data_IF_877663358559
#
_entry.id   IF_877663358559
#
_cell.length_a   1.000
_cell.length_b   1.000
_cell.length_c   1.000
_cell.angle_alpha   90.00
_cell.angle_beta   90.00
_cell.angle_gamma   90.00
#
_symmetry.space_group_name_H-M   'P 1'
#
loop_
_entity.id
_entity.type
_entity.pdbx_description
1 polymer ?
#
# COMPACT_ATOMS: atom_id res chain seq x y z
N UNK A 1 -2.51 -6.97 -33.62
CA UNK A 1 -1.72 -7.70 -33.28
C UNK A 1 -1.04 -7.90 -34.33
N UNK A 2 0.19 -7.71 -34.50
CA UNK A 2 1.67 -7.86 -35.72
C UNK A 2 1.70 -9.47 -36.07
N UNK A 3 1.48 -10.42 -35.11
CA UNK A 3 1.96 -11.79 -34.61
C UNK A 3 1.11 -12.72 -34.28
N UNK A 4 -0.13 -12.83 -34.93
CA UNK A 4 -1.32 -13.85 -34.04
C UNK A 4 -0.70 -14.96 -33.44
N UNK A 5 0.37 -16.02 -34.18
CA UNK A 5 0.40 -17.25 -32.77
C UNK A 5 1.34 -16.51 -31.99
N UNK A 6 2.59 -15.61 -31.88
CA UNK A 6 3.27 -15.48 -31.23
C UNK A 6 2.18 -14.46 -30.11
N UNK A 7 1.03 -13.98 -30.66
CA UNK A 7 0.35 -13.20 -29.47
C UNK A 7 -0.62 -14.17 -28.69
N UNK A 8 -0.60 -15.02 -29.25
CA UNK A 8 -1.33 -16.63 -28.73
C UNK A 8 -0.21 -17.34 -27.60
N UNK A 9 0.42 -17.60 -27.88
CA UNK A 9 1.59 -17.82 -27.00
C UNK A 9 2.39 -17.24 -25.96
N UNK A 10 2.06 -15.63 -26.33
CA UNK A 10 2.15 -14.80 -25.44
C UNK A 10 0.70 -14.52 -24.31
N UNK A 11 -0.06 -14.41 -24.94
CA UNK A 11 -1.82 -14.71 -23.75
C UNK A 11 -1.52 -15.91 -22.90
N UNK A 12 -1.35 -16.65 -23.95
CA UNK A 12 -1.24 -18.50 -22.98
C UNK A 12 -0.65 -18.38 -21.66
N UNK A 13 0.59 -18.05 -21.76
CA UNK A 13 1.96 -17.86 -21.19
C UNK A 13 1.17 -16.32 -20.00
N UNK A 14 1.15 -15.37 -20.18
CA UNK A 14 1.40 -14.02 -19.91
C UNK A 14 -0.39 -13.64 -19.42
N UNK A 15 -1.19 -13.87 -20.33
CA UNK A 15 -2.48 -13.46 -19.99
C UNK A 15 -3.93 -14.03 -19.32
N UNK A 16 -3.18 -14.19 -18.09
CA UNK A 16 -3.98 -15.24 -17.35
C UNK A 16 -5.43 -13.81 -16.39
N UNK A 17 -6.25 -15.01 -16.57
CA UNK A 17 -7.33 -14.22 -15.90
C UNK A 17 -7.30 -13.94 -14.11
N UNK A 18 -6.12 -13.13 -13.53
CA UNK A 18 -6.12 -13.41 -12.54
C UNK A 18 -6.56 -13.61 -10.77
N UNK A 19 -7.83 -12.89 -11.66
CA UNK A 19 -8.60 -13.01 -10.63
C UNK A 19 -9.75 -14.01 -10.13
N UNK A 20 -9.89 -15.11 -11.10
CA UNK A 20 -10.44 -16.05 -11.61
C UNK A 20 -9.70 -17.56 -10.76
N UNK A 21 -8.10 -17.15 -10.60
CA UNK A 21 -7.28 -18.20 -10.33
C UNK A 21 -6.89 -17.61 -8.48
N UNK A 22 -8.01 -18.08 -7.32
CA UNK A 22 -7.70 -17.90 -6.61
C UNK A 22 -6.31 -18.72 -6.15
N UNK A 23 -5.10 -18.02 -5.83
CA UNK A 23 -4.07 -18.68 -5.34
C UNK A 23 -3.93 -18.84 -4.14
N UNK A 24 -4.44 -18.36 -2.92
CA UNK A 24 -5.19 -18.56 -1.99
C UNK A 24 -6.52 -18.48 -1.47
N UNK A 25 -7.36 -19.48 -0.67
CA UNK A 25 -8.12 -18.82 0.34
C UNK A 25 -8.28 -18.35 1.61
N UNK A 26 -8.80 -17.34 1.75
CA UNK A 26 -9.06 -16.17 2.86
C UNK A 26 -10.12 -17.07 3.86
N UNK A 27 -10.81 -17.70 3.59
CA UNK A 27 -11.51 -18.86 4.40
C UNK A 27 -11.31 -19.38 5.58
N UNK A 28 -10.46 -20.14 5.31
CA UNK A 28 -9.90 -20.70 6.79
C UNK A 28 -9.61 -20.02 8.02
N UNK A 29 -9.24 -18.72 7.56
CA UNK A 29 -9.18 -17.60 8.28
C UNK A 29 -10.88 -16.54 9.27
N UNK A 30 -10.82 -15.94 7.97
CA UNK A 30 -12.53 -15.45 8.04
C UNK A 30 -13.65 -17.01 8.63
N UNK A 31 -13.43 -17.88 8.34
CA UNK A 31 -14.85 -18.60 9.17
C UNK A 31 -14.35 -18.86 10.19
N UNK A 32 -13.13 -18.78 10.76
CA UNK A 32 -12.98 -18.99 12.50
C UNK A 32 -13.86 -18.38 13.36
N UNK A 33 -14.87 -18.53 14.11
CA UNK A 33 -15.45 -18.07 14.94
C UNK A 33 -14.91 -16.21 15.84
N UNK A 34 -13.42 -16.78 16.12
CA UNK A 34 -13.66 -15.17 17.11
C UNK A 34 -13.06 -14.03 15.73
N UNK A 35 -12.57 -14.85 14.45
CA UNK A 35 -13.00 -13.70 13.15
C UNK A 35 -14.19 -13.46 13.16
N UNK A 36 -15.48 -14.00 13.25
CA UNK A 36 -16.57 -13.38 12.73
C UNK A 36 -17.24 -12.62 14.00
N UNK A 37 -17.05 -13.14 15.07
CA UNK A 37 -17.56 -12.52 16.29
C UNK A 37 -16.89 -10.95 16.61
N UNK A 38 -15.46 -11.01 15.72
CA UNK A 38 -14.49 -9.64 16.11
C UNK A 38 -15.31 -8.78 14.81
N UNK A 39 -15.27 -9.06 13.33
CA UNK A 39 -16.17 -8.54 12.53
C UNK A 39 -17.11 -7.83 12.69
N UNK A 40 -17.89 -9.28 13.67
CA UNK A 40 -19.67 -8.58 13.88
C UNK A 40 -19.57 -7.55 15.42
N UNK A 41 -18.76 -7.39 15.81
CA UNK A 41 -18.61 -6.45 16.77
C UNK A 41 -17.95 -4.95 16.30
N UNK A 42 -17.20 -5.10 15.13
CA UNK A 42 -17.00 -4.19 14.17
C UNK A 42 -17.96 -3.49 13.88
N UNK A 43 -18.79 -4.25 13.04
CA UNK A 43 -20.49 -3.49 12.66
C UNK A 43 -20.83 -2.43 13.90
N UNK A 44 -20.86 -1.09 12.55
CA UNK A 44 -21.52 0.09 13.40
C UNK A 44 -23.09 -0.20 13.55
N UNK A 45 -23.48 0.19 14.42
CA UNK A 45 -24.71 -0.12 14.83
C UNK A 45 -25.54 1.53 14.04
N UNK A 46 -26.57 1.17 13.03
CA UNK A 46 -27.59 1.60 12.23
C UNK A 46 -27.24 3.06 13.27
N UNK A 47 -27.28 3.47 14.18
CA UNK A 47 -27.47 4.84 14.81
C UNK A 47 -25.91 5.26 14.58
N UNK A 48 -25.27 4.78 14.44
CA UNK A 48 -23.47 5.31 14.18
C UNK A 48 -23.35 5.28 12.45
N UNK A 49 -23.75 4.49 11.74
CA UNK A 49 -23.95 4.31 10.41
C UNK A 49 -24.60 5.61 9.81
N UNK A 50 -25.79 6.02 10.34
CA UNK A 50 -26.67 7.19 10.16
C UNK A 50 -25.71 8.68 10.31
N UNK A 51 -25.06 8.78 11.98
CA UNK A 51 -24.13 9.65 12.21
C UNK A 51 -22.73 9.60 11.24
N UNK A 52 -22.13 8.60 10.64
CA UNK A 52 -21.13 8.33 9.91
C UNK A 52 -21.77 9.11 8.84
N UNK A 53 -22.76 8.69 8.17
CA UNK A 53 -23.56 9.44 6.65
C UNK A 53 -23.56 10.62 6.81
N UNK A 54 -23.96 11.42 8.53
CA UNK A 54 -23.83 12.84 8.23
C UNK A 54 -22.46 13.69 8.30
N UNK A 55 -21.66 12.65 8.78
CA UNK A 55 -20.37 13.32 8.88
C UNK A 55 -19.78 13.40 7.84
N UNK A 56 -19.53 12.03 7.06
CA UNK A 56 -19.05 11.94 5.64
C UNK A 56 -19.78 12.49 4.18
N UNK A 57 -21.29 12.78 4.51
CA UNK A 57 -22.28 13.42 3.62
C UNK A 57 -22.09 12.97 2.34
N UNK A 58 -21.65 13.50 1.08
CA UNK A 58 -21.29 12.60 -0.19
C UNK A 58 -20.24 11.52 -0.13
N UNK A 59 -19.40 11.78 0.67
CA UNK A 59 -18.34 10.85 1.05
C UNK A 59 -18.66 9.58 1.74
N UNK A 60 -20.19 9.68 1.93
CA UNK A 60 -20.84 8.32 2.30
C UNK A 60 -20.91 7.14 1.17
N UNK A 61 -20.71 7.43 -0.15
CA UNK A 61 -20.74 6.55 -1.10
C UNK A 61 -19.53 6.02 -1.19
N UNK A 62 -18.41 6.55 -0.87
CA UNK A 62 -16.69 5.95 -0.79
C UNK A 62 -17.22 4.85 0.79
N UNK A 63 -17.09 5.32 1.75
CA UNK A 63 -17.46 4.84 3.19
C UNK A 63 -18.17 3.16 2.45
N UNK A 64 -19.49 3.28 2.04
CA UNK A 64 -20.67 2.26 1.90
C UNK A 64 -19.94 1.47 0.54
N UNK A 65 -18.95 1.73 -0.31
CA UNK A 65 -18.72 0.33 -1.15
C UNK A 65 -17.36 0.53 -0.86
N UNK A 66 -16.48 0.48 -0.35
CA UNK A 66 -15.57 0.19 0.85
C UNK A 66 -15.97 -1.32 1.76
N UNK A 67 -17.25 -0.32 2.67
CA UNK A 67 -18.08 -1.17 3.55
C UNK A 67 -18.62 -2.70 3.06
N UNK A 68 -19.26 -2.30 1.37
CA UNK A 68 -20.07 -3.47 0.88
C UNK A 68 -18.87 -4.51 0.28
N UNK A 69 -17.57 -4.00 -0.32
CA UNK A 69 -16.78 -4.49 -1.30
C UNK A 69 -16.02 -5.72 -0.60
N UNK A 70 -14.78 -5.41 0.85
CA UNK A 70 -14.35 -6.22 1.45
C UNK A 70 -14.96 -6.49 2.95
N UNK A 71 -15.92 -6.32 3.25
CA UNK A 71 -16.60 -6.01 4.38
C UNK A 71 -15.79 -5.26 5.47
N UNK A 72 -14.82 -4.34 4.87
CA UNK A 72 -13.79 -3.17 5.70
C UNK A 72 -15.12 -2.58 6.22
N UNK A 73 -14.65 -2.87 7.48
CA UNK A 73 -15.27 -2.23 8.74
C UNK A 73 -14.48 -0.59 9.02
N UNK A 74 -15.66 0.55 8.55
CA UNK A 74 -14.92 1.57 9.40
C UNK A 74 -14.70 1.38 11.43
N UNK A 75 -13.65 1.79 11.43
CA UNK A 75 -13.20 1.53 12.93
C UNK A 75 -13.05 3.29 13.36
N UNK A 76 -13.30 3.49 14.66
CA UNK A 76 -13.62 4.83 15.07
C UNK A 76 -12.60 5.56 16.46
N UNK A 77 -12.58 4.15 17.11
CA UNK A 77 -11.14 4.49 18.04
C UNK A 77 -10.13 4.51 17.39
N UNK A 78 -9.56 5.22 17.04
CA UNK A 78 -8.06 4.96 16.48
C UNK A 78 -7.73 6.35 16.92
N UNK A 79 -5.77 6.54 17.12
CA UNK A 79 -4.89 7.43 17.07
C UNK A 79 -4.05 7.29 15.59
N UNK A 80 -4.10 8.02 14.96
CA UNK A 80 -2.97 8.17 13.62
C UNK A 80 -2.48 9.00 13.67
N UNK A 81 -0.72 8.47 13.29
CA UNK A 81 0.55 9.27 13.31
C UNK A 81 1.05 9.18 11.89
N UNK A 82 0.67 10.02 10.84
CA UNK A 82 2.10 10.41 10.23
C UNK A 82 3.26 10.30 10.65
N UNK A 83 3.89 9.54 9.52
CA UNK A 83 5.69 9.45 9.67
C UNK A 83 6.11 9.54 8.34
N UNK A 84 7.03 10.72 8.48
CA UNK A 84 7.74 11.53 7.04
C UNK A 84 8.75 10.55 7.35
N UNK A 85 9.21 9.88 5.96
CA UNK A 85 10.38 8.94 5.56
C UNK A 85 10.96 8.04 6.81
N UNK A 86 11.79 7.43 6.34
CA UNK A 86 12.15 5.99 7.28
C UNK A 86 12.85 6.57 8.65
N UNK A 87 13.54 7.82 8.45
CA UNK A 87 14.45 7.97 10.07
C UNK A 87 13.24 8.36 11.27
N UNK A 88 12.21 9.12 10.93
CA UNK A 88 10.75 9.13 11.79
C UNK A 88 10.42 7.46 12.07
N UNK A 89 10.45 6.79 10.77
CA UNK A 89 9.59 5.80 10.71
C UNK A 89 10.69 4.53 11.69
N UNK A 90 11.50 4.64 11.45
CA UNK A 90 12.44 3.61 12.32
C UNK A 90 12.65 4.05 14.09
N UNK A 91 12.91 5.41 14.05
CA UNK A 91 13.09 6.16 15.59
C UNK A 91 11.26 5.33 16.39
N UNK A 92 10.60 5.99 15.98
CA UNK A 92 9.18 5.53 16.18
C UNK A 92 8.82 3.48 16.38
N UNK A 93 9.33 3.21 15.45
CA UNK A 93 9.52 1.22 15.43
C UNK A 93 9.91 0.89 16.82
N UNK A 94 11.33 0.97 16.43
CA UNK A 94 11.82 0.23 17.64
C UNK A 94 11.91 0.73 19.01
N UNK A 95 10.99 1.99 18.95
CA UNK A 95 10.85 2.48 20.46
C UNK A 95 9.40 1.37 20.96
N UNK A 96 9.10 1.34 19.80
CA UNK A 96 7.59 0.74 20.23
C UNK A 96 7.62 -0.77 20.45
N UNK A 97 8.61 -1.65 19.54
CA UNK A 97 9.04 -3.13 19.30
C UNK A 97 9.67 -3.26 20.96
N UNK A 98 10.36 -2.27 21.13
CA UNK A 98 11.21 -2.61 22.69
C UNK A 98 10.17 -2.90 23.45
N UNK A 99 9.24 -2.57 23.87
CA UNK A 99 8.05 -2.15 24.46
C UNK A 99 7.17 -3.65 24.41
N UNK A 100 6.66 -4.40 23.07
CA UNK A 100 6.44 -5.36 22.75
C UNK A 100 6.26 -6.24 24.20
N UNK A 101 5.01 -6.90 24.55
CA UNK A 101 5.10 -7.96 25.52
C UNK A 101 4.36 -9.70 25.49
N UNK A 102 3.21 -9.37 24.19
CA UNK A 102 2.61 -10.62 23.56
C UNK A 102 3.30 -11.16 22.39
N UNK A 103 2.74 -10.19 21.32
CA UNK A 103 3.47 -10.38 20.13
C UNK A 103 4.02 -9.49 19.01
N UNK A 104 5.07 -10.12 17.69
CA UNK A 104 5.53 -8.77 16.82
C UNK A 104 5.33 -9.43 15.87
N UNK A 105 4.71 -8.98 14.81
CA UNK A 105 4.14 -9.62 13.62
C UNK A 105 4.12 -8.62 12.17
N UNK A 106 5.03 -9.15 11.07
CA UNK A 106 6.16 -8.52 10.40
C UNK A 106 5.32 -9.03 8.82
N UNK A 107 5.06 -8.29 7.70
CA UNK A 107 4.95 -8.94 6.53
C UNK A 107 5.32 -7.58 5.64
N UNK A 108 6.61 -8.27 5.09
CA UNK A 108 7.65 -6.83 4.16
C UNK A 108 7.76 -7.74 2.94
N UNK A 109 7.38 -6.66 2.02
CA UNK A 109 8.15 -6.92 0.25
C UNK A 109 9.31 -6.65 0.08
N UNK A 110 10.04 -5.66 0.65
CA UNK A 110 11.46 -5.60 0.60
C UNK A 110 11.88 -5.77 2.47
N UNK A 111 13.03 -6.53 2.29
CA UNK A 111 13.36 -6.64 3.52
C UNK A 111 15.40 -7.00 3.55
N UNK A 112 15.73 -6.18 3.47
CA UNK A 112 17.73 -6.75 3.67
C UNK A 112 17.81 -6.39 4.80
N UNK A 113 19.29 -7.34 4.97
CA UNK A 113 19.99 -7.55 6.13
C UNK A 113 20.82 -6.85 6.21
N UNK A 114 20.89 -5.21 5.93
CA UNK A 114 21.74 -4.22 5.45
C UNK A 114 21.88 -3.76 7.09
N UNK A 115 22.48 -2.55 7.17
CA UNK A 115 22.81 -2.36 8.66
C UNK A 115 21.59 -1.85 9.57
N UNK A 116 19.77 -1.36 8.80
CA UNK A 116 18.94 -0.97 9.50
C UNK A 116 18.27 -2.54 9.67
N UNK A 117 18.26 -3.29 8.19
CA UNK A 117 17.21 -4.80 8.47
C UNK A 117 18.56 -5.64 10.18
N UNK A 118 19.31 -5.66 9.43
CA UNK A 118 20.47 -6.31 11.03
C UNK A 118 19.76 -5.41 12.51
N UNK A 119 19.87 -4.68 12.11
CA UNK A 119 19.42 -3.57 13.93
C UNK A 119 18.07 -4.42 13.96
N UNK A 120 17.27 -4.39 13.22
CA UNK A 120 15.83 -5.21 13.50
C UNK A 120 15.85 -6.19 13.75
N UNK A 121 16.46 -7.50 12.92
CA UNK A 121 16.82 -9.39 12.83
C UNK A 121 17.07 -8.86 14.68
N UNK A 122 18.34 -7.85 15.29
CA UNK A 122 19.09 -7.66 16.36
C UNK A 122 17.45 -8.15 17.96
N UNK A 123 17.02 -6.97 17.55
CA UNK A 123 15.82 -6.66 18.48
C UNK A 123 14.48 -8.07 18.45
N UNK A 124 14.05 -8.24 17.15
CA UNK A 124 13.12 -9.50 16.91
C UNK A 124 14.19 -10.88 17.79
N UNK A 125 15.26 -11.14 17.40
CA UNK A 125 15.44 -11.84 18.32
C UNK A 125 15.93 -11.77 19.68
N UNK A 126 15.72 -10.62 20.11
CA UNK A 126 16.15 -10.49 21.67
C UNK A 126 14.55 -10.63 22.10
N UNK A 127 13.47 -9.79 21.37
CA UNK A 127 11.83 -9.78 22.08
C UNK A 127 11.79 -11.52 21.90
N UNK A 128 11.91 -12.56 21.17
CA UNK A 128 11.50 -13.75 20.84
C UNK A 128 12.56 -14.61 22.00
N UNK A 129 13.21 -14.47 22.45
CA UNK A 129 14.16 -14.85 23.79
C UNK A 129 13.76 -14.43 25.00
N UNK A 130 12.84 -13.15 24.92
CA UNK A 130 12.12 -12.52 26.02
C UNK A 130 10.66 -13.06 26.39
N UNK A 131 10.44 -14.30 25.52
CA UNK A 131 9.16 -15.24 25.44
C UNK A 131 7.74 -14.08 24.55
N UNK A 132 8.16 -12.86 23.95
CA UNK A 132 7.14 -12.49 22.68
C UNK A 132 7.46 -13.39 21.54
N UNK A 133 6.05 -13.65 21.00
CA UNK A 133 5.60 -14.43 20.12
C UNK A 133 6.24 -13.41 19.01
N UNK A 134 7.09 -13.61 17.73
CA UNK A 134 7.46 -12.87 16.73
C UNK A 134 7.22 -13.95 15.14
N UNK A 135 6.35 -13.52 14.27
CA UNK A 135 6.33 -14.04 13.32
C UNK A 135 6.30 -12.56 12.28
N UNK A 136 6.96 -13.67 10.84
CA UNK A 136 7.69 -12.50 10.06
C UNK A 136 7.47 -13.09 8.37
N UNK A 137 6.68 -12.61 7.85
CA UNK A 137 6.70 -12.83 6.24
C UNK A 137 7.45 -12.00 5.72
N UNK A 138 8.20 -12.31 4.14
CA UNK A 138 8.70 -11.59 3.89
C UNK A 138 8.56 -12.33 1.79
N UNK A 139 8.53 -11.39 1.42
CA UNK A 139 8.75 -11.68 -0.08
C UNK A 139 9.94 -12.31 -0.92
N UNK A 140 9.86 -13.73 -1.24
CA UNK A 140 11.13 -13.89 -1.77
C UNK A 140 11.84 -13.44 -2.54
N UNK A 141 11.30 -12.50 -3.81
CA UNK A 141 12.45 -12.09 -4.40
C UNK A 141 12.36 -10.55 -4.06
N UNK A 142 11.57 -9.58 -3.38
CA UNK A 142 11.86 -8.50 -2.59
C UNK A 142 13.21 -8.31 -1.91
N UNK A 143 13.22 -9.36 -0.86
CA UNK A 143 13.76 -9.08 0.13
C UNK A 143 15.17 -10.20 0.19
N UNK A 144 16.20 -9.80 0.73
CA UNK A 144 17.60 -10.18 0.61
C UNK A 144 17.95 -10.61 2.37
N UNK A 145 17.63 -11.58 2.58
CA UNK A 145 18.10 -12.01 3.92
C UNK A 145 18.98 -13.38 3.82
N UNK A 146 20.37 -13.63 4.47
CA UNK A 146 21.70 -14.37 4.46
C UNK A 146 21.14 -15.65 5.27
N UNK A 147 21.43 -16.20 4.47
CA UNK A 147 21.34 -17.59 5.68
C UNK A 147 21.65 -17.54 6.80
N UNK A 148 22.85 -16.70 7.54
CA UNK A 148 23.30 -16.56 8.23
C UNK A 148 21.97 -16.02 9.01
N UNK A 149 21.54 -14.59 9.45
CA UNK A 149 20.54 -13.81 9.77
C UNK A 149 19.21 -15.05 9.50
N UNK A 150 19.11 -16.00 8.99
CA UNK A 150 17.82 -16.54 8.71
C UNK A 150 18.07 -17.48 9.85
N UNK A 151 19.26 -18.47 10.11
CA UNK A 151 19.67 -19.07 10.82
C UNK A 151 19.57 -18.42 12.37
N UNK A 152 20.30 -17.42 12.62
CA UNK A 152 20.04 -16.30 13.83
C UNK A 152 18.27 -16.44 14.26
N UNK A 153 17.34 -16.20 13.32
CA UNK A 153 15.72 -16.08 13.87
C UNK A 153 15.37 -16.90 14.22
N UNK A 154 15.73 -18.59 13.62
CA UNK A 154 15.41 -20.08 13.93
C UNK A 154 15.29 -19.68 15.60
N UNK A 155 17.33 -19.90 15.30
CA UNK A 155 17.57 -20.19 16.51
C UNK A 155 16.86 -19.19 18.02
N UNK A 156 17.03 -18.32 18.10
CA UNK A 156 15.91 -16.85 18.87
C UNK A 156 14.57 -17.65 19.24
N UNK A 157 14.28 -17.97 17.89
CA UNK A 157 12.70 -18.70 18.27
C UNK A 157 11.85 -17.73 17.42
N UNK A 158 12.63 -17.40 16.40
CA UNK A 158 11.48 -16.42 15.62
C UNK A 158 10.63 -17.45 14.63
N UNK A 159 9.56 -17.41 14.10
CA UNK A 159 9.01 -17.97 13.35
C UNK A 159 9.06 -16.95 11.84
N UNK A 160 9.57 -17.48 10.81
CA UNK A 160 9.60 -16.89 9.46
C UNK A 160 9.65 -17.21 8.02
N UNK A 161 9.22 -17.03 7.33
CA UNK A 161 7.95 -17.91 5.90
C UNK A 161 8.89 -16.81 4.78
N UNK A 162 9.31 -17.13 3.54
CA UNK A 162 9.21 -16.89 2.33
C UNK A 162 8.12 -16.74 1.91
N UNK A 163 7.17 -15.50 1.56
CA UNK A 163 6.28 -15.38 0.61
C UNK A 163 6.73 -15.76 -1.11
N UNK A 164 5.86 -16.54 -1.68
CA UNK A 164 5.77 -17.59 -2.86
C UNK A 164 7.20 -17.73 -2.92
N UNK A 165 7.94 -18.77 -3.00
CA UNK A 165 9.41 -19.06 -2.88
C UNK A 165 9.85 -19.59 -4.35
N UNK A 166 10.50 -18.64 -4.79
CA UNK A 166 10.74 -19.32 -6.81
C UNK A 166 11.96 -20.15 -6.83
N UNK A 167 11.07 -21.31 -6.65
CA UNK A 167 13.01 -22.85 -6.76
C UNK A 167 12.46 -23.01 -8.76
N UNK A 168 11.51 -22.52 -9.47
CA UNK A 168 11.84 -22.75 -10.70
C UNK A 168 10.87 -21.95 -11.58
N UNK A 169 11.25 -20.20 -11.19
CA UNK A 169 10.47 -19.33 -11.43
C UNK A 169 10.04 -18.93 -12.74
N UNK A 170 11.03 -19.90 -14.16
CA UNK A 170 10.57 -19.39 -15.35
C UNK A 170 9.45 -20.62 -15.83
N UNK A 171 8.54 -21.20 -15.01
CA UNK A 171 7.92 -22.34 -15.43
C UNK A 171 6.67 -22.15 -14.86
N UNK A 172 6.05 -21.03 -14.08
CA UNK A 172 5.01 -21.12 -13.04
C UNK A 172 4.82 -19.72 -13.55
N UNK A 173 3.52 -19.12 -13.79
CA UNK A 173 3.13 -17.39 -13.89
C UNK A 173 2.76 -17.28 -12.40
N UNK A 174 2.99 -17.48 -11.36
CA UNK A 174 3.30 -17.47 -9.93
C UNK A 174 4.35 -16.46 -9.86
N UNK A 175 5.29 -15.89 -10.16
CA UNK A 175 6.56 -14.97 -10.33
C UNK A 175 5.58 -13.86 -10.60
N UNK A 176 4.66 -13.42 -11.00
CA UNK A 176 4.17 -12.18 -11.12
C UNK A 176 3.18 -12.01 -9.70
N UNK A 177 3.12 -12.40 -8.83
CA UNK A 177 2.72 -12.14 -7.86
C UNK A 177 3.28 -11.89 -6.91
N UNK A 178 3.37 -10.70 -6.28
CA UNK A 178 3.91 -10.47 -4.97
C UNK A 178 3.28 -9.81 -4.09
N UNK A 179 4.16 -10.15 -2.90
CA UNK A 179 3.64 -9.80 -1.73
C UNK A 179 3.93 -8.21 -1.47
N UNK A 180 3.45 -6.95 -2.11
CA UNK A 180 4.00 -5.83 -1.91
C UNK A 180 2.91 -5.13 0.03
N UNK A 181 2.77 -5.33 0.35
CA UNK A 181 2.32 -5.15 1.55
C UNK A 181 3.49 -4.66 2.25
N UNK A 182 3.44 -3.73 3.33
CA UNK A 182 4.40 -3.27 4.93
C UNK A 182 3.80 -3.36 5.46
N UNK A 183 3.22 -3.98 6.36
CA UNK A 183 2.39 -4.04 7.79
C UNK A 183 3.34 -4.33 9.12
N UNK A 184 3.59 -3.96 9.90
CA UNK A 184 3.73 -4.53 11.45
C UNK A 184 2.58 -3.92 12.56
N UNK A 185 2.13 -5.57 12.83
CA UNK A 185 1.66 -5.16 14.10
C UNK A 185 2.44 -5.75 15.54
N UNK A 186 1.84 -5.29 16.74
CA UNK A 186 2.30 -4.97 17.91
C UNK A 186 1.35 -5.40 18.97
N UNK A 187 1.64 -6.43 19.76
CA UNK A 187 0.20 -6.51 21.16
C UNK A 187 -1.29 -6.39 20.18
N UNK A 188 -1.34 -6.42 19.31
CA UNK A 188 -2.45 -6.34 18.43
C UNK A 188 -3.30 -5.01 18.66
N UNK A 189 -2.27 -4.00 19.99
CA UNK A 189 -2.85 -2.45 19.96
C UNK A 189 -2.04 -1.40 19.19
N UNK A 190 -0.88 -1.94 18.06
CA UNK A 190 -0.15 -0.50 17.38
C UNK A 190 0.02 -1.62 15.79
N UNK A 191 -0.25 -0.89 14.94
CA UNK A 191 -0.41 -1.13 13.57
C UNK A 191 0.80 -0.07 12.95
N UNK A 192 1.25 -0.37 12.12
CA UNK A 192 2.23 0.30 10.80
C UNK A 192 1.65 -0.28 9.42
N UNK A 193 1.41 0.61 8.38
CA UNK A 193 1.40 0.59 7.22
C UNK A 193 1.68 1.75 6.18
N UNK A 194 2.51 1.32 5.32
CA UNK A 194 2.57 2.69 4.12
C UNK A 194 3.68 1.90 3.22
N UNK A 195 4.23 3.10 2.87
CA UNK A 195 5.67 3.04 2.14
C UNK A 195 6.94 1.92 2.04
N UNK A 196 6.86 2.45 3.02
CA UNK A 196 8.59 2.27 3.74
C UNK A 196 9.17 0.74 3.85
N UNK A 197 9.97 0.29 3.26
CA UNK A 197 10.59 -0.68 3.31
C UNK A 197 11.57 -0.81 4.26
N UNK A 198 12.10 -2.07 4.48
CA UNK A 198 13.34 -2.41 5.76
C UNK A 198 14.46 -2.27 4.74
N UNK A 199 15.20 -1.50 4.49
CA UNK A 199 16.73 -0.95 4.14
C UNK A 199 16.91 0.06 3.96
N UNK A 200 18.72 -0.22 4.02
CA UNK A 200 19.20 1.21 4.28
C UNK A 200 18.97 2.40 3.25
N UNK A 201 18.92 2.12 2.25
CA UNK A 201 18.58 3.03 0.82
C UNK A 201 17.05 4.35 1.06
N UNK A 202 16.57 3.64 2.11
CA UNK A 202 15.47 4.18 2.60
C UNK A 202 15.87 5.75 3.32
N UNK A 203 16.80 5.24 3.93
CA UNK A 203 17.16 5.96 5.39
C UNK A 203 18.23 7.43 4.80
N UNK A 204 17.96 8.08 4.24
CA UNK A 204 18.73 9.62 3.75
C UNK A 204 19.91 9.90 5.30
N UNK A 205 21.07 8.83 5.18
CA UNK A 205 21.98 9.45 5.65
C UNK A 205 23.19 10.14 5.07
N UNK A 206 22.92 10.81 4.30
CA UNK A 206 23.52 11.85 2.83
C UNK A 206 24.76 11.07 2.48
N UNK A 207 24.47 9.78 1.45
CA UNK A 207 25.05 9.11 1.02
C UNK A 207 24.56 8.55 0.06
N UNK A 208 23.54 8.86 -0.03
CA UNK A 208 22.28 8.04 -1.36
C UNK A 208 22.04 9.29 -1.51
N UNK A 209 20.73 9.08 -2.86
CA UNK A 209 20.06 9.92 -3.11
C UNK A 209 18.68 10.39 -2.14
N UNK A 210 18.07 10.97 -1.75
CA UNK A 210 17.22 11.25 -1.01
C UNK A 210 15.96 10.90 -1.36
N UNK A 211 15.34 10.12 -0.04
CA UNK A 211 14.18 8.90 -0.47
C UNK A 211 13.66 9.48 0.36
N UNK A 212 12.31 9.81 -0.19
CA UNK A 212 10.83 10.60 0.73
C UNK A 212 9.81 9.58 0.21
N UNK A 213 9.61 9.34 1.27
CA UNK A 213 7.97 8.23 1.31
C UNK A 213 7.35 8.41 2.85
N UNK A 214 6.18 7.77 2.85
CA UNK A 214 5.40 8.26 3.99
C UNK A 214 5.01 6.74 4.57
N UNK A 215 4.75 6.89 5.73
CA UNK A 215 4.09 5.80 6.45
C UNK A 215 2.95 5.94 7.66
N UNK A 216 1.97 5.31 7.77
CA UNK A 216 1.63 5.70 9.54
C UNK A 216 1.69 4.61 10.88
N UNK A 217 1.53 5.43 11.63
CA UNK A 217 1.04 4.47 13.05
C UNK A 217 -0.41 4.52 13.36
N UNK A 218 -0.81 3.29 13.73
CA UNK A 218 -2.61 3.74 14.03
C UNK A 218 -2.17 3.00 15.66
N UNK A 219 -2.36 3.24 16.43
CA UNK A 219 -2.96 2.36 17.92
C UNK A 219 -4.74 2.67 17.56
N UNK A 220 -5.04 1.26 17.74
CA UNK A 220 -6.70 1.65 18.27
C UNK A 220 -7.80 0.01 17.47
N UNK A 221 -8.82 0.36 16.81
CA UNK A 221 -9.35 -0.50 16.65
C UNK A 221 -9.00 -0.81 15.12
N UNK A 222 -8.37 -0.46 13.96
CA UNK A 222 -7.98 -0.16 12.55
C UNK A 222 -6.85 -1.51 12.77
N UNK A 223 -5.87 -1.78 13.83
CA UNK A 223 -5.40 -2.62 13.78
C UNK A 223 -5.94 -4.25 13.44
N UNK A 224 -6.91 -4.52 13.94
CA UNK A 224 -7.55 -5.35 13.89
C UNK A 224 -7.62 -5.90 12.93
N UNK A 225 -8.53 -5.59 11.70
CA UNK A 225 -8.30 -5.89 10.45
C UNK A 225 -6.51 -5.96 9.74
N UNK A 226 -5.60 -4.84 10.38
CA UNK A 226 -4.32 -5.23 10.00
C UNK A 226 -4.11 -6.61 10.13
N UNK A 227 -4.05 -7.00 11.18
CA UNK A 227 -4.12 -8.57 12.17
C UNK A 227 -4.58 -9.75 11.39
N UNK A 228 -6.01 -9.21 11.00
CA UNK A 228 -6.21 -10.55 10.26
C UNK A 228 -6.15 -10.83 9.17
N UNK A 229 -5.18 -9.58 7.86
CA UNK A 229 -4.83 -9.51 6.43
C UNK A 229 -3.19 -10.10 7.20
N UNK A 230 -2.55 -10.30 8.01
CA UNK A 230 -1.92 -10.71 8.16
C UNK A 230 -1.73 -12.19 8.66
N UNK A 231 -2.72 -12.36 9.32
CA UNK A 231 -3.15 -13.97 9.48
C UNK A 231 -3.55 -14.38 8.39
N UNK A 232 -3.96 -14.27 7.58
CA UNK A 232 -4.63 -14.58 6.31
C UNK A 232 -3.38 -14.75 5.33
N UNK A 233 -2.31 -14.10 5.25
CA UNK A 233 -0.78 -14.45 4.68
C UNK A 233 0.05 -15.08 5.33
N UNK A 234 -0.34 -15.17 6.71
CA UNK A 234 0.48 -16.31 7.39
C UNK A 234 -0.16 -17.85 6.97
N UNK A 235 -1.67 -17.92 7.16
CA UNK A 235 -1.72 -19.32 7.03
C UNK A 235 -1.63 -19.82 5.64
N UNK A 236 -1.50 -18.81 4.82
CA UNK A 236 -0.98 -18.90 3.47
C UNK A 236 0.47 -19.58 3.06
N UNK A 237 1.33 -19.27 3.81
CA UNK A 237 2.38 -19.53 3.46
C UNK A 237 3.05 -20.76 4.68
N UNK A 238 1.84 -20.87 5.59
CA UNK A 238 2.24 -22.22 6.44
C UNK A 238 1.95 -23.33 6.18
N UNK A 239 1.13 -23.11 5.12
CA UNK A 239 -0.01 -24.42 4.92
C UNK A 239 -1.39 -24.93 5.39
N UNK A 240 -1.41 -23.36 5.86
CA UNK A 240 -2.95 -23.68 6.41
C UNK A 240 -3.03 -24.07 8.13
N UNK A 241 -4.03 -23.77 8.73
CA UNK A 241 -4.05 -24.12 10.06
C UNK A 241 -4.01 -24.49 11.22
N UNK A 242 -3.66 -22.54 10.90
CA UNK A 242 -3.51 -21.52 12.41
C UNK A 242 -4.70 -21.82 13.24
N UNK A 243 -4.56 -22.01 14.21
CA UNK A 243 -5.94 -21.37 15.35
C UNK A 243 -5.70 -20.01 16.15
N UNK A 244 -6.50 -19.37 15.84
CA UNK A 244 -6.53 -17.56 16.49
C UNK A 244 -7.08 -17.74 17.99
N UNK A 245 -6.10 -16.83 18.56
CA UNK A 245 -6.27 -16.74 19.94
C UNK A 245 -7.14 -15.76 19.97
N UNK A 246 -8.21 -15.26 21.11
CA UNK A 246 -8.57 -13.70 21.81
C UNK A 246 -7.08 -12.96 22.39
N UNK A 247 -6.01 -13.68 22.37
CA UNK A 247 -5.38 -12.46 23.23
C UNK A 247 -4.58 -11.36 21.67
N UNK A 248 -5.22 -12.24 20.55
CA UNK A 248 -4.25 -11.71 19.32
C UNK A 248 -5.21 -9.94 18.98
N UNK A 249 -6.50 -9.95 19.48
CA UNK A 249 -7.02 -8.94 19.40
C UNK A 249 -7.83 -8.38 20.78
N UNK A 250 -6.78 -7.78 21.14
CA UNK A 250 -7.11 -6.83 22.83
C UNK A 250 -7.92 -6.17 22.62
N UNK A 251 -9.05 -5.56 23.30
CA UNK A 251 -10.13 -4.72 23.86
C UNK A 251 -9.02 -3.31 24.04
N UNK A 252 -8.68 -2.36 23.33
CA UNK A 252 -7.75 -1.74 23.11
C UNK A 252 -8.78 0.01 22.12
N UNK A 253 -8.67 0.69 23.09
CA UNK A 253 -9.41 1.91 22.33
C UNK A 253 -8.87 3.11 23.10
N UNK A 254 -8.00 3.79 21.88
CA UNK A 254 -7.45 5.46 22.28
C UNK A 254 -8.37 6.47 22.71
N UNK A 255 -8.21 7.73 23.41
CA UNK A 255 -9.32 8.85 23.51
C UNK A 255 -9.53 9.04 21.87
N UNK A 256 -8.66 9.48 21.34
CA UNK A 256 -8.80 9.75 19.78
C UNK A 256 -9.90 8.81 18.89
N UNK A 257 -10.33 9.24 18.12
CA UNK A 257 -11.44 9.22 17.22
C UNK A 257 -11.39 9.56 15.91
N UNK A 258 -10.42 9.34 15.62
CA UNK A 258 -10.10 9.05 13.76
C UNK A 258 -11.08 7.59 12.93
N UNK A 259 -11.57 8.18 12.14
CA UNK A 259 -11.77 7.12 11.39
C UNK A 259 -11.31 6.31 10.43
N UNK A 260 -11.00 4.93 10.58
CA UNK A 260 -10.18 4.34 9.28
C UNK A 260 -10.94 3.01 9.02
N UNK A 261 -10.45 3.04 8.00
CA UNK A 261 -10.96 1.60 7.17
C UNK A 261 -9.89 1.22 6.19
N UNK A 262 -9.29 0.16 6.58
CA UNK A 262 -8.34 -0.93 6.19
C UNK A 262 -8.53 -1.60 4.72
N UNK A 263 -8.13 -1.66 3.93
CA UNK A 263 -8.62 -1.89 2.88
C UNK A 263 -7.26 -2.92 1.93
N UNK A 264 -7.72 -3.98 1.26
CA UNK A 264 -6.71 -4.56 0.80
C UNK A 264 -7.14 -4.93 -0.46
N UNK A 265 -6.30 -5.08 -1.58
CA UNK A 265 -6.55 -6.10 -2.81
C UNK A 265 -5.39 -7.13 -3.29
N UNK A 266 -6.22 -8.23 -3.84
CA UNK A 266 -4.62 -9.03 -4.26
C UNK A 266 -5.54 -9.96 -5.40
N UNK A 267 -4.64 -11.02 -5.97
CA UNK A 267 -6.06 -11.72 -7.11
C UNK A 267 -6.60 -12.89 -5.96
N UNK A 268 -6.66 -12.87 -4.91
CA UNK A 268 -7.12 -13.86 -3.61
C UNK A 268 -8.77 -12.73 -3.73
N UNK A 269 -8.70 -11.14 -4.05
CA UNK A 269 -10.07 -10.65 -3.99
C UNK A 269 -10.59 -10.75 -4.62
N UNK A 270 -12.24 -10.65 -4.63
CA UNK A 270 -13.08 -10.49 -5.71
C UNK A 270 -13.09 -9.50 -6.84
N UNK A 271 -12.77 -8.45 -6.01
CA UNK A 271 -12.68 -7.33 -6.66
C UNK A 271 -11.50 -6.20 -6.57
N UNK A 272 -11.25 -5.31 -7.62
CA UNK A 272 -9.78 -4.34 -7.00
C UNK A 272 -10.47 -3.47 -6.00
N UNK A 273 -10.71 -3.98 -5.17
CA UNK A 273 -10.55 -3.10 -4.10
C UNK A 273 -10.17 -1.62 -3.63
N UNK A 274 -9.03 -1.37 -3.90
CA UNK A 274 -7.87 -0.92 -3.35
C UNK A 274 -8.44 0.46 -4.70
N UNK A 275 -8.48 -0.13 -6.15
CA UNK A 275 -8.71 1.08 -7.36
C UNK A 275 -10.21 1.42 -6.96
N UNK A 276 -11.42 0.39 -6.79
CA UNK A 276 -12.44 0.73 -6.52
C UNK A 276 -12.64 1.97 -5.89
N UNK A 277 -12.22 2.00 -4.40
CA UNK A 277 -11.79 2.71 -3.38
C UNK A 277 -11.20 3.97 -3.83
N UNK A 278 -10.51 4.16 -4.63
CA UNK A 278 -9.86 5.29 -5.52
C UNK A 278 -10.54 5.92 -5.99
N UNK A 279 -11.19 5.31 -7.18
CA UNK A 279 -11.90 5.61 -7.89
C UNK A 279 -13.17 6.27 -7.50
N UNK A 280 -13.91 5.87 -6.41
CA UNK A 280 -15.21 6.29 -5.45
C UNK A 280 -14.39 7.99 -4.96
N UNK A 281 -13.38 7.98 -4.54
CA UNK A 281 -12.65 9.14 -3.52
C UNK A 281 -12.62 10.27 -5.01
N UNK A 282 -11.90 9.98 -6.09
CA UNK A 282 -11.76 10.84 -6.94
C UNK A 282 -12.79 11.28 -7.45
N UNK A 283 -14.40 10.83 -7.52
CA UNK A 283 -15.62 10.76 -7.98
C UNK A 283 -16.47 11.97 -7.07
N UNK A 284 -15.45 11.57 -5.34
CA UNK A 284 -16.70 11.90 -4.43
C UNK A 284 -15.72 12.99 -4.06
N UNK A 285 -14.59 13.82 -4.62
CA UNK A 285 -14.02 14.87 -4.74
C UNK A 285 -14.56 16.32 -5.06
N UNK A 286 -14.85 17.74 -4.16
CA UNK A 286 -15.93 18.67 -4.88
C UNK A 286 -14.50 19.97 -4.87
N UNK A 287 -13.09 19.99 -4.41
CA UNK A 287 -12.31 20.98 -3.97
C UNK A 287 -11.02 20.85 -4.80
N UNK A 288 -10.36 20.16 -4.26
CA UNK A 288 -9.09 19.30 -4.46
C UNK A 288 -8.64 17.57 -4.23
N UNK A 289 -7.71 17.49 -5.18
CA UNK A 289 -7.19 16.00 -5.17
C UNK A 289 -5.87 16.39 -5.30
N UNK A 290 -4.85 15.55 -4.42
CA UNK A 290 -3.42 15.67 -4.17
C UNK A 290 -2.70 14.48 -4.28
N UNK A 291 -2.16 13.67 -5.24
CA UNK A 291 -1.95 12.28 -5.30
C UNK A 291 -0.07 12.46 -5.58
N UNK A 292 0.60 11.56 -4.67
CA UNK A 292 1.85 11.30 -4.59
C UNK A 292 1.61 9.74 -5.06
N UNK A 293 2.58 9.52 -6.29
CA UNK A 293 3.13 8.14 -6.31
C UNK A 293 4.12 8.12 -6.97
N UNK A 294 4.63 7.00 -6.94
CA UNK A 294 6.75 6.63 -7.93
C UNK A 294 6.04 5.80 -9.31
N UNK A 295 4.97 5.57 -9.00
CA UNK A 295 4.70 5.20 -10.97
C UNK A 295 3.02 5.43 -10.86
N UNK A 296 2.60 6.08 -12.25
CA UNK A 296 1.28 6.79 -12.16
C UNK A 296 1.20 6.55 -13.87
N UNK A 297 0.46 4.84 -13.54
CA UNK A 297 0.37 3.96 -15.01
C UNK A 297 -0.77 3.48 -14.63
N UNK A 298 -2.05 4.31 -14.43
CA UNK A 298 -3.72 3.77 -14.43
C UNK A 298 -3.99 3.40 -15.31
N UNK A 299 -4.85 2.40 -14.93
CA UNK A 299 -6.27 1.80 -15.75
C UNK A 299 -6.89 3.32 -16.64
N UNK A 300 -7.70 2.80 -17.01
CA UNK A 300 -8.93 3.71 -18.27
C UNK A 300 -9.93 4.55 -17.31
N UNK A 301 -10.58 3.64 -16.30
CA UNK A 301 -10.96 4.21 -14.85
C UNK A 301 -10.56 5.15 -13.85
N UNK A 302 -9.79 5.18 -13.52
CA UNK A 302 -8.95 5.66 -13.17
C UNK A 302 -8.31 7.20 -13.57
N UNK A 303 -7.72 6.98 -14.72
CA UNK A 303 -7.48 7.95 -15.80
C UNK A 303 -9.01 8.58 -16.22
N UNK A 304 -9.87 8.21 -16.44
CA UNK A 304 -11.21 9.09 -16.83
C UNK A 304 -11.60 10.11 -15.69
N UNK A 305 -12.01 9.33 -14.25
CA UNK A 305 -11.90 10.11 -13.72
C UNK A 305 -11.14 11.11 -13.00
N UNK A 306 -10.03 10.48 -12.90
CA UNK A 306 -8.86 12.27 -13.33
C UNK A 306 -9.27 13.42 -13.98
N UNK A 307 -9.72 13.00 -15.26
CA UNK A 307 -9.75 14.15 -16.02
C UNK A 307 -10.86 14.78 -16.20
N UNK A 308 -12.00 13.89 -15.71
CA UNK A 308 -13.52 14.54 -14.81
C UNK A 308 -13.55 15.24 -14.23
N UNK A 309 -12.67 14.55 -13.12
CA UNK A 309 -12.58 15.58 -11.95
C UNK A 309 -12.02 17.17 -12.40
N UNK A 310 -10.78 17.59 -13.01
CA UNK A 310 -10.30 18.10 -13.16
C UNK A 310 -10.78 19.08 -14.71
N UNK A 311 -11.34 18.68 -15.53
CA UNK A 311 -12.64 19.29 -16.31
C UNK A 311 -13.19 20.37 -15.58
N UNK A 312 -14.15 19.51 -14.32
CA UNK A 312 -14.92 19.66 -13.42
C UNK A 312 -15.26 20.67 -12.75
N UNK A 313 -14.01 21.56 -12.32
CA UNK A 313 -13.41 22.33 -11.80
C UNK A 313 -12.66 21.75 -10.64
N UNK A 314 -12.18 20.59 -10.11
CA UNK A 314 -12.12 20.10 -9.13
C UNK A 314 -9.97 20.26 -9.42
N UNK A 315 -10.04 21.12 -8.14
CA UNK A 315 -7.99 21.06 -8.22
C UNK A 315 -6.96 19.87 -8.31
N UNK A 316 -6.50 19.15 -9.11
CA UNK A 316 -6.01 18.19 -9.30
C UNK A 316 -4.61 18.45 -9.54
N UNK A 317 -3.77 17.78 -8.73
CA UNK A 317 -2.53 17.66 -8.58
C UNK A 317 -1.90 16.32 -8.40
N UNK A 318 -0.61 15.94 -9.29
CA UNK A 318 0.20 14.63 -9.57
C UNK A 318 1.56 14.96 -9.18
N UNK A 319 2.53 14.19 -8.21
CA UNK A 319 3.12 14.78 -7.74
C UNK A 319 4.45 12.86 -7.88
N UNK A 320 5.27 13.05 -8.71
CA UNK A 320 5.93 11.62 -9.46
C UNK A 320 7.61 12.12 -9.04
N UNK A 321 8.29 11.17 -9.42
CA UNK A 321 9.51 11.19 -9.69
C UNK A 321 10.09 12.16 -10.70
N UNK A 322 11.01 13.00 -10.38
CA UNK A 322 11.94 13.26 -11.84
C UNK A 322 12.49 11.94 -12.60
N UNK A 323 13.16 11.66 -11.82
CA UNK A 323 13.49 9.95 -12.55
C UNK A 323 13.53 9.08 -11.40
N UNK A 324 12.58 8.20 -12.27
CA UNK A 324 12.41 6.74 -12.16
C UNK A 324 13.56 5.56 -12.45
N UNK A 325 13.32 4.97 -10.76
CA UNK A 325 14.12 3.45 -10.78
C UNK A 325 13.85 2.84 -11.86
N UNK A 326 13.28 3.08 -12.17
CA UNK A 326 12.87 1.78 -13.80
C UNK A 326 12.98 2.88 -15.11
N UNK A 327 13.69 2.49 -15.77
CA UNK A 327 13.15 3.73 -17.29
C UNK A 327 12.11 2.65 -18.07
N UNK A 328 11.70 1.91 -18.01
CA UNK A 328 10.25 1.45 -18.45
C UNK A 328 8.94 1.89 -17.88
N UNK A 329 9.15 1.97 -16.35
CA UNK A 329 8.22 2.40 -15.44
C UNK A 329 7.88 3.70 -16.00
N UNK A 330 9.43 4.60 -16.16
CA UNK A 330 9.36 6.00 -16.01
C UNK A 330 8.63 6.37 -17.69
N UNK A 331 9.02 5.99 -18.56
CA UNK A 331 8.57 5.64 -20.38
C UNK A 331 7.25 5.38 -20.03
N UNK A 332 6.50 4.46 -19.22
CA UNK A 332 5.29 4.39 -19.50
C UNK A 332 4.77 5.69 -19.08
N UNK A 333 5.11 5.92 -17.59
CA UNK A 333 4.05 6.84 -16.46
C UNK A 333 4.09 8.34 -17.78
N UNK A 334 5.45 8.82 -18.28
CA UNK A 334 5.75 9.66 -18.81
C UNK A 334 4.10 9.81 -20.42
N UNK A 335 4.24 8.67 -20.92
CA UNK A 335 3.16 8.16 -21.57
C UNK A 335 1.48 8.77 -21.04
N UNK A 336 1.21 8.73 -20.03
CA UNK A 336 0.10 9.63 -19.58
C UNK A 336 0.03 10.86 -19.12
N UNK A 337 1.08 11.57 -19.18
CA UNK A 337 0.94 13.01 -18.28
C UNK A 337 0.50 13.81 -19.43
N UNK A 338 0.36 13.36 -20.65
CA UNK A 338 0.00 14.39 -21.82
C UNK A 338 -1.80 14.75 -22.00
N UNK A 339 -2.23 13.71 -21.58
CA UNK A 339 -3.35 13.28 -21.38
C UNK A 339 -4.01 14.02 -20.24
N UNK A 340 -3.43 14.24 -19.37
CA UNK A 340 -3.50 14.42 -17.73
C UNK A 340 -3.65 16.06 -17.67
N UNK A 341 -2.39 16.57 -18.36
CA UNK A 341 -2.05 18.28 -18.61
C UNK A 341 -3.08 18.35 -19.35
N UNK A 342 -3.45 17.99 -20.38
CA UNK A 342 -4.56 18.08 -21.67
C UNK A 342 -6.12 18.64 -20.98
N UNK A 343 -6.27 17.76 -19.56
CA UNK A 343 -7.54 17.87 -18.86
C UNK A 343 -6.95 19.11 -17.83
N UNK A 344 -6.40 19.31 -18.26
CA UNK A 344 -6.23 20.75 -16.87
C UNK A 344 -5.11 20.12 -15.62
N UNK A 345 -4.85 18.80 -15.28
CA UNK A 345 -4.21 17.93 -14.32
C UNK A 345 -2.72 18.98 -13.54
N UNK A 346 -2.65 19.40 -13.02
CA UNK A 346 -1.13 20.22 -12.79
C UNK A 346 -0.14 18.99 -12.41
N UNK A 347 0.97 18.38 -13.15
CA UNK A 347 1.64 17.48 -13.29
C UNK A 347 3.39 17.75 -12.36
N UNK A 348 3.51 17.61 -11.10
CA UNK A 348 4.88 18.05 -10.64
C UNK A 348 5.76 16.73 -10.91
N UNK A 349 6.80 17.01 -10.89
CA UNK A 349 8.48 16.00 -11.13
C UNK A 349 8.86 16.34 -9.94
N UNK A 350 9.36 15.34 -8.70
CA UNK A 350 10.43 15.75 -7.61
C UNK A 350 11.67 15.37 -7.83
N UNK A 351 12.51 17.00 -7.61
CA UNK A 351 14.23 16.52 -7.99
C UNK A 351 14.43 16.47 -7.37
N UNK A 352 14.49 16.73 -5.54
CA UNK A 352 15.71 16.08 -4.42
C UNK A 352 16.29 14.92 -4.19
N UNK A 353 15.64 13.78 -4.95
CA UNK A 353 15.46 12.35 -4.98
C UNK A 353 14.90 11.54 -5.90
N UNK A 354 13.99 10.46 -4.99
CA UNK A 354 13.31 9.52 -5.22
C UNK A 354 12.25 9.88 -4.53
N UNK A 355 10.61 10.17 -5.02
CA UNK A 355 9.87 10.14 -4.20
C UNK A 355 9.22 8.89 -4.13
N UNK A 356 8.85 8.12 -3.35
CA UNK A 356 7.90 6.96 -3.31
C UNK A 356 6.90 6.87 -2.31
N UNK A 357 6.51 7.80 -1.94
CA UNK A 357 4.90 8.28 -1.37
C UNK A 357 3.97 7.43 -1.86
N UNK A 358 3.07 6.83 -1.37
CA UNK A 358 1.55 6.29 -1.83
C UNK A 358 0.42 6.98 -1.10
N UNK A 359 0.40 8.31 -1.56
CA UNK A 359 -0.80 9.16 -0.47
C UNK A 359 -1.56 9.87 -1.70
N UNK A 360 -3.29 10.16 -0.68
CA UNK A 360 -4.18 10.58 -1.87
C UNK A 360 -4.77 12.03 -0.69
N UNK A 361 -5.00 13.18 -1.11
CA UNK A 361 -5.72 13.80 0.10
C UNK A 361 -6.79 14.47 -0.65
N UNK A 362 -7.93 14.22 0.05
CA UNK A 362 -9.39 15.46 -0.66
C UNK A 362 -9.69 15.50 0.17
N UNK A 363 -9.99 16.93 -0.61
CA UNK A 363 -11.16 18.07 0.23
C UNK A 363 -10.66 18.52 1.64
N UNK A 364 -9.69 18.19 2.55
CA UNK A 364 -9.30 18.32 3.86
C UNK A 364 -9.86 17.03 4.62
N UNK A 365 -10.96 16.14 3.90
CA UNK A 365 -11.26 15.46 4.51
C UNK A 365 -11.82 14.06 4.95
N UNK A 366 -10.52 13.42 3.91
CA UNK A 366 -10.28 12.27 3.40
C UNK A 366 -9.01 11.98 3.10
N UNK A 367 -8.07 11.15 3.60
CA UNK A 367 -7.15 10.87 2.67
C UNK A 367 -6.51 9.30 2.90
N UNK A 368 -5.36 8.86 2.00
CA UNK A 368 -5.36 7.64 1.89
C UNK A 368 -3.88 7.58 2.02
N UNK A 369 -3.33 6.06 3.05
CA UNK A 369 -1.71 6.04 3.14
C UNK A 369 -1.88 4.46 2.77
N UNK A 370 -0.78 4.64 2.04
CA UNK A 370 -0.67 3.01 1.48
C UNK A 370 0.62 2.36 0.97
N UNK A 371 0.49 1.12 0.00
CA UNK A 371 1.61 0.78 -0.58
C UNK A 371 1.07 0.63 -2.01
N UNK A 372 0.05 0.80 -2.17
CA UNK A 372 -0.53 0.36 -3.72
C UNK A 372 -0.08 1.69 -4.15
N UNK A 373 0.56 1.60 -5.32
CA UNK A 373 1.00 2.71 -6.57
C UNK A 373 -0.61 3.24 -7.66
N UNK A 374 -0.27 4.43 -8.01
CA UNK A 374 -1.22 4.35 -9.34
C UNK A 374 -1.00 3.88 -10.92
N UNK A 375 -0.96 2.53 -10.45
CA UNK A 375 -0.54 1.54 -11.20
C UNK A 375 -1.54 0.29 -11.87
N UNK A 376 -1.64 -0.33 -13.00
CA UNK A 376 -2.07 -1.57 -12.85
C UNK A 376 -2.16 -2.65 -12.05
N UNK A 377 -0.41 -3.08 -12.05
CA UNK A 377 0.15 -3.96 -11.58
C UNK A 377 -0.36 -4.09 -9.86
N UNK A 378 -0.44 -2.42 -8.99
CA UNK A 378 -0.78 -2.79 -8.09
C UNK A 378 -2.34 -3.19 -7.72
N UNK A 379 -3.58 -2.33 -8.97
CA UNK A 379 -4.37 -2.52 -8.90
C UNK A 379 -4.81 -3.93 -8.80
N UNK A 380 -4.64 -4.46 -9.73
CA UNK A 380 -4.70 -5.83 -10.40
C UNK A 380 -4.09 -7.29 -9.79
N UNK A 381 -2.35 -7.54 -9.70
CA UNK A 381 -1.49 -8.27 -9.50
C UNK A 381 -1.40 -8.72 -7.88
N UNK A 382 -0.61 -6.83 -7.67
CA UNK A 382 -0.08 -7.52 -6.03
C UNK A 382 -0.66 -7.67 -5.05
N UNK A 383 -0.34 -8.55 -3.71
CA UNK A 383 -1.11 -7.81 -2.99
C UNK A 383 -0.69 -6.43 -2.49
N UNK A 384 -1.88 -5.64 -1.89
CA UNK A 384 -1.50 -4.55 -1.16
C UNK A 384 -2.62 -3.90 -0.44
N UNK A 385 -2.43 -3.07 0.21
CA UNK A 385 -2.66 -2.61 1.64
C UNK A 385 -3.03 -1.59 1.80
N UNK A 386 -4.16 -0.31 1.69
CA UNK A 386 -4.50 0.97 2.12
C UNK A 386 -5.13 1.12 3.08
N UNK A 387 -4.86 2.21 3.95
CA UNK A 387 -5.88 2.78 4.63
C UNK A 387 -6.60 4.19 3.99
N UNK A 388 -7.56 4.18 4.27
CA UNK A 388 -8.11 5.54 3.87
C UNK A 388 -8.92 5.90 5.65
N UNK A 389 -8.13 7.17 5.44
CA UNK A 389 -8.55 7.77 6.70
C UNK A 389 -9.52 8.68 6.55
N UNK A 390 -10.76 9.06 7.60
CA UNK A 390 -11.52 9.95 7.83
C UNK A 390 -11.54 11.14 8.71
N UNK A 391 -10.32 11.94 8.75
CA UNK A 391 -9.76 12.99 9.46
C UNK A 391 -9.11 14.21 9.22
N UNK A 392 -9.66 15.05 9.46
CA UNK A 392 -9.66 16.45 9.03
C UNK A 392 -7.99 16.78 9.38
N UNK A 393 -7.71 16.52 10.76
CA UNK A 393 -6.13 17.28 10.92
C UNK A 393 -4.96 15.83 10.38
N UNK A 394 -4.98 15.26 9.78
CA UNK A 394 -4.20 14.14 9.30
C UNK A 394 -4.57 14.49 7.84
N UNK A 395 -5.48 14.51 7.19
CA UNK A 395 -5.75 15.11 6.25
C UNK A 395 -5.25 16.80 5.55
N UNK A 396 -5.26 17.05 6.26
CA UNK A 396 -4.32 18.21 6.73
C UNK A 396 -3.21 18.31 6.60
N UNK A 397 -2.74 17.83 7.65
CA UNK A 397 -0.68 17.05 7.81
C UNK A 397 -0.68 16.84 6.56
N UNK A 398 -0.97 15.91 5.99
CA UNK A 398 -0.79 15.15 4.72
C UNK A 398 -0.53 16.55 3.35
N UNK A 399 -1.78 17.14 3.53
CA UNK A 399 -1.66 17.95 2.20
C UNK A 399 -0.71 19.29 2.64
N UNK A 400 -0.36 19.43 3.85
CA UNK A 400 0.53 20.34 3.81
C UNK A 400 2.24 19.68 3.80
N UNK A 401 1.94 18.63 3.96
CA UNK A 401 3.66 17.60 3.64
C UNK A 401 3.62 17.77 1.89
N UNK A 402 2.22 17.35 1.30
CA UNK A 402 1.96 17.41 -0.37
C UNK A 402 2.70 18.70 -0.78
N UNK A 403 2.15 19.96 0.04
CA UNK A 403 2.83 20.77 -0.34
C UNK A 403 4.13 21.76 -0.37
N UNK A 404 4.70 21.29 0.74
CA UNK A 404 6.15 20.89 1.30
C UNK A 404 7.03 20.36 0.51
N UNK A 405 6.60 19.31 -0.38
CA UNK A 405 7.21 18.32 -1.07
C UNK A 405 7.33 19.15 -2.53
N UNK A 406 6.03 19.95 -2.77
CA UNK A 406 6.12 20.89 -4.28
C UNK A 406 7.11 21.90 -4.29
N UNK A 407 8.10 22.06 -3.57
CA UNK A 407 9.14 23.10 -3.07
C UNK A 407 10.38 22.40 -3.76
N UNK A 408 10.48 21.31 -3.51
CA UNK A 408 11.76 20.41 -4.09
C UNK A 408 11.21 19.90 -5.61
N UNK A 409 9.84 20.30 -6.37
CA UNK A 409 9.44 20.03 -7.39
C UNK A 409 9.26 20.86 -8.67
N UNK A 410 9.32 20.07 -9.90
CA UNK A 410 9.45 20.94 -11.45
C UNK A 410 7.78 20.72 -11.78
N UNK A 411 7.32 22.01 -11.80
CA UNK A 411 5.96 21.55 -12.89
C UNK A 411 5.71 21.64 -14.28
N UNK A 412 5.59 20.78 -14.31
CA UNK A 412 5.65 20.07 -16.08
C UNK A 412 4.74 21.21 -16.67
N UNK A 413 5.06 21.69 -17.99
CA UNK A 413 4.43 22.42 -18.81
C UNK A 413 3.76 21.68 -20.06
N UNK A 414 2.47 22.23 -20.19
CA UNK A 414 2.06 21.24 -21.52
C UNK A 414 3.07 21.65 -22.54
N UNK A 415 3.05 23.16 -23.03
CA UNK A 415 4.21 23.69 -24.27
C UNK A 415 5.48 22.49 -24.61
N UNK A 416 6.03 22.92 -22.89
CA UNK A 416 7.31 21.88 -23.03
C UNK A 416 6.90 20.52 -23.29
N UNK A 417 6.14 19.46 -22.90
CA UNK A 417 5.75 18.32 -22.91
C UNK A 417 5.63 18.51 -24.07
N UNK A 418 4.72 18.89 -24.83
CA UNK A 418 4.10 18.66 -26.51
C UNK A 418 5.89 18.75 -27.11
N UNK A 419 6.73 19.32 -27.39
CA UNK A 419 7.94 19.51 -27.81
C UNK A 419 8.87 18.90 -27.52
N UNK A 420 8.44 17.58 -26.91
CA UNK A 420 9.45 16.63 -26.73
C UNK A 420 10.00 15.61 -28.21
N UNK A 421 11.07 14.79 -28.35
CA UNK A 421 11.25 14.55 -29.52
C UNK A 421 10.46 13.42 -30.11
N UNK A 422 9.90 12.78 -30.95
CA UNK A 422 9.66 12.16 -31.40
C UNK A 422 9.90 10.91 -31.26
N UNK A 423 11.19 10.34 -31.10
CA UNK A 423 12.15 9.26 -30.65
C UNK A 423 11.41 8.85 -29.18
N UNK A 424 11.56 9.88 -28.28
CA UNK A 424 11.04 9.94 -26.91
C UNK A 424 9.64 9.61 -27.06
N UNK A 425 8.47 9.67 -27.62
CA UNK A 425 7.21 9.79 -27.65
C UNK A 425 6.95 8.17 -28.42
N UNK A 426 7.60 7.75 -28.96
CA UNK A 426 7.65 6.66 -29.50
C UNK A 426 7.97 5.41 -28.67
N UNK A 427 8.99 5.65 -27.92
CA UNK A 427 9.28 4.79 -26.64
C UNK A 427 8.33 4.73 -25.78
N UNK A 428 7.62 6.00 -25.32
CA UNK A 428 6.46 6.18 -24.47
C UNK A 428 5.77 5.13 -24.49
N UNK A 429 4.80 5.34 -25.96
CA UNK A 429 4.01 4.70 -26.86
C UNK A 429 4.17 3.34 -26.49
N UNK A 430 5.43 2.50 -26.83
CA UNK A 430 5.97 1.36 -26.75
C UNK A 430 6.09 0.98 -24.91
N UNK A 431 6.11 1.77 -24.83
CA UNK A 431 6.16 1.26 -23.04
C UNK A 431 4.49 1.15 -22.39
N UNK A 432 3.80 2.06 -23.13
CA UNK A 432 2.42 2.11 -22.58
C UNK A 432 1.98 0.53 -23.28
N UNK A 433 1.88 -0.01 -24.11
CA UNK A 433 1.98 -1.29 -24.41
C UNK A 433 2.30 -2.61 -23.55
N UNK A 434 3.22 -2.22 -22.51
CA UNK A 434 3.12 -2.93 -21.67
C UNK A 434 2.91 -2.58 -20.03
N UNK A 435 1.79 -1.38 -20.23
CA UNK A 435 1.40 -1.08 -18.53
C UNK A 435 0.86 -2.41 -17.99
N UNK A 436 -0.18 -3.24 -18.88
CA UNK A 436 -0.78 -4.19 -17.83
C UNK A 436 0.26 -5.22 -17.29
N UNK A 437 1.74 -5.27 -17.25
CA UNK A 437 2.73 -5.95 -16.90
C UNK A 437 3.69 -4.83 -16.00
N UNK A 438 3.33 -3.54 -16.10
CA UNK A 438 3.93 -2.97 -15.18
C UNK A 438 3.69 -2.32 -13.79
#
# INVERSE_FOLDING_TARGET
MVFPFLGLIVYVLFGQDYRKTKIFDRKNILDQQIVKELLDKLKLKKSQEDQVEEILQEKSKLFKLIYNGEKSKLTTYNHVRVLINAEEKFEVLFSDLKKAKHHIHLEYYIFNDDVIGTKLIDLLCKKAQEGVEVRFVYDDVGSKISSKNKRRLTEAGVLHFPFMPVLFSGLTGKMNYRDHRKIIVIDGEIGYLGGINIADHYINSGKTDYWRDTHIRIDGEAVKPLQILFFTTWDFVQDGGIKLSASYFPEYRPNNRSGVQIISSGPDTDWPNIMEAIFAAITAARSFIYITTPYFIPNDEILAALQIAARSGVEVKLLIPYTSDSWISGSATNSYLQVMLEAGVEVYRYKRGFIHAKTMVLDDEVCSVGTANMDYRSFEINFEVNAFIYDKEISKQLRMQFLADLEDAEVLSLDTWEKRPLGRKLIESLSKLLAPLL
#
